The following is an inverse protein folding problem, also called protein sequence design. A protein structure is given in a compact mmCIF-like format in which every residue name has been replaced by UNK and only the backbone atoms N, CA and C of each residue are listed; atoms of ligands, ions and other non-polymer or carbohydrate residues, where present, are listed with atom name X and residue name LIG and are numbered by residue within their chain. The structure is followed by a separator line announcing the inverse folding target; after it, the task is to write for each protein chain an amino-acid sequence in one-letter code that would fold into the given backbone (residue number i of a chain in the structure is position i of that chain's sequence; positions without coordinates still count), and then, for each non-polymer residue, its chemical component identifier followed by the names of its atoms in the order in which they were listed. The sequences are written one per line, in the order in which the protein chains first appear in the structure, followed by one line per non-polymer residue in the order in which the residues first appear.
data_IF_199649502528
#
_entry.id   IF_199649502528
#
_cell.length_a   1.000
_cell.length_b   1.000
_cell.length_c   1.000
_cell.angle_alpha   90.00
_cell.angle_beta   90.00
_cell.angle_gamma   90.00
#
_symmetry.space_group_name_H-M   'P 1'
#
loop_
_entity.id
_entity.type
_entity.pdbx_description
1 polymer ?
#
# COMPACT_ATOMS: atom_id res chain seq x y z
N UNK A 1 -12.41 12.86 35.93
CA UNK A 1 -11.56 13.80 35.87
C UNK A 1 -12.00 14.12 34.70
N UNK A 2 -12.10 15.88 34.17
CA UNK A 2 -12.98 16.71 33.03
C UNK A 2 -11.75 16.62 32.10
N UNK A 3 -12.01 15.59 31.03
CA UNK A 3 -11.50 15.83 29.43
C UNK A 3 -11.14 17.34 29.19
N UNK A 4 -10.37 17.83 29.02
CA UNK A 4 -10.03 19.19 28.43
C UNK A 4 -10.39 18.85 26.91
N UNK A 5 -11.25 19.23 26.46
CA UNK A 5 -11.60 19.34 24.73
C UNK A 5 -9.91 20.22 24.33
N UNK A 6 -9.22 19.93 24.23
CA UNK A 6 -8.30 20.65 23.24
C UNK A 6 -8.79 21.26 22.39
N UNK A 7 -8.53 22.36 21.97
CA UNK A 7 -9.38 23.08 20.63
C UNK A 7 -8.47 22.57 19.34
N UNK A 8 -9.11 22.16 18.36
CA UNK A 8 -8.23 21.45 17.25
C UNK A 8 -7.09 22.56 16.36
N UNK A 9 -6.05 21.59 16.60
CA UNK A 9 -4.67 22.22 16.20
C UNK A 9 -4.54 22.27 14.70
N UNK A 10 -3.99 23.85 14.38
CA UNK A 10 -3.63 23.98 13.57
C UNK A 10 -2.29 23.55 12.68
N UNK A 11 -1.79 23.11 11.85
CA UNK A 11 -0.63 22.45 11.87
C UNK A 11 0.10 22.21 10.15
N UNK A 12 0.99 23.17 10.09
CA UNK A 12 1.65 24.14 8.75
C UNK A 12 2.58 22.97 8.52
N UNK A 13 2.45 21.19 7.77
CA UNK A 13 3.74 20.90 7.76
C UNK A 13 3.63 19.90 6.38
N UNK A 14 3.78 19.86 5.40
CA UNK A 14 3.80 19.08 4.13
C UNK A 14 3.84 17.27 4.77
N UNK A 15 3.15 16.66 5.61
CA UNK A 15 3.10 15.15 6.50
C UNK A 15 3.23 13.98 4.81
N UNK A 16 2.76 14.83 3.61
CA UNK A 16 3.03 14.07 2.23
C UNK A 16 4.05 14.01 1.11
N UNK A 17 4.83 15.14 1.64
CA UNK A 17 5.92 15.41 0.16
C UNK A 17 7.13 15.55 0.77
N UNK A 18 7.66 15.57 2.57
CA UNK A 18 9.08 15.54 2.91
C UNK A 18 9.86 13.84 2.92
N UNK A 19 11.11 14.24 2.34
CA UNK A 19 12.41 13.23 2.57
C UNK A 19 12.90 13.72 4.07
N UNK A 20 13.09 12.45 4.65
CA UNK A 20 13.35 12.58 6.15
C UNK A 20 13.88 11.35 6.50
N UNK A 21 15.24 11.54 7.48
CA UNK A 21 15.17 10.35 8.21
C UNK A 21 14.20 8.87 8.41
N UNK A 22 14.58 7.69 7.94
CA UNK A 22 13.86 7.08 7.70
C UNK A 22 12.65 6.55 8.90
N UNK A 23 12.85 6.36 10.14
CA UNK A 23 11.92 6.53 10.83
C UNK A 23 11.12 7.94 11.62
N UNK A 24 11.78 9.21 10.83
CA UNK A 24 11.02 10.39 11.55
C UNK A 24 9.78 10.22 11.39
N UNK A 25 9.10 9.80 9.84
CA UNK A 25 7.87 10.40 9.81
C UNK A 25 6.82 9.38 10.62
N UNK A 26 7.23 8.54 11.21
CA UNK A 26 6.53 7.40 12.08
C UNK A 26 6.71 8.19 13.53
N UNK A 27 7.52 8.81 14.15
CA UNK A 27 7.43 9.47 15.03
C UNK A 27 6.96 10.62 15.27
N UNK A 28 6.81 11.70 13.91
CA UNK A 28 6.24 12.62 14.13
C UNK A 28 4.21 12.72 13.46
N UNK A 29 4.67 11.29 13.49
CA UNK A 29 2.64 11.00 13.60
C UNK A 29 2.43 10.74 14.81
N UNK A 30 3.51 9.57 15.53
CA UNK A 30 3.26 9.45 16.85
C UNK A 30 3.36 11.08 17.66
N UNK A 31 4.03 11.83 17.64
CA UNK A 31 4.09 13.04 18.54
C UNK A 31 2.27 13.89 17.81
N UNK A 32 2.32 14.10 16.60
CA UNK A 32 0.73 14.31 16.16
C UNK A 32 0.19 14.02 17.08
N UNK A 33 -0.21 12.79 16.81
CA UNK A 33 -1.57 12.01 17.83
C UNK A 33 -1.26 12.23 19.59
N UNK A 34 -0.57 12.33 19.70
CA UNK A 34 -0.32 12.37 21.34
C UNK A 34 -0.95 14.23 21.70
N UNK A 35 -0.34 14.82 20.41
CA UNK A 35 -0.94 16.40 20.99
C UNK A 35 -2.37 17.00 20.52
N UNK A 36 -2.64 16.40 19.51
CA UNK A 36 -3.85 16.37 19.04
C UNK A 36 -5.15 15.18 18.53
N UNK A 37 -6.21 15.28 19.29
CA UNK A 37 -7.13 13.98 18.77
C UNK A 37 -6.92 14.09 17.37
N UNK A 38 -7.53 15.68 16.72
CA UNK A 38 -7.35 15.89 15.21
C UNK A 38 -6.89 17.30 14.90
N UNK A 39 -6.18 17.51 13.85
CA UNK A 39 -6.18 19.06 13.71
C UNK A 39 -6.48 19.35 12.03
N UNK A 40 -6.40 20.66 11.90
CA UNK A 40 -6.24 21.15 10.40
C UNK A 40 -4.87 20.93 9.90
N UNK A 41 -4.69 20.36 8.87
CA UNK A 41 -3.30 20.62 8.18
C UNK A 41 -3.38 21.55 6.68
N UNK A 42 -2.48 22.39 6.94
CA UNK A 42 -2.61 23.38 6.05
C UNK A 42 -2.22 23.09 4.52
N UNK A 43 -1.75 21.76 3.92
CA UNK A 43 -1.45 21.54 2.62
C UNK A 43 -2.48 21.72 1.71
N UNK A 44 -1.67 22.24 0.55
CA UNK A 44 -2.87 22.43 -0.65
C UNK A 44 -3.92 23.34 0.04
N UNK A 45 -5.14 22.65 -0.14
CA UNK A 45 -6.76 23.97 0.41
C UNK A 45 -6.83 23.21 1.55
N UNK A 46 -5.88 22.67 2.52
CA UNK A 46 -6.30 22.08 3.80
C UNK A 46 -6.93 20.95 3.83
N UNK A 47 -7.16 20.10 4.67
CA UNK A 47 -7.43 18.93 5.21
C UNK A 47 -7.58 18.47 6.55
N UNK A 48 -8.37 17.99 7.56
CA UNK A 48 -9.00 17.31 8.74
C UNK A 48 -7.85 16.24 8.55
N UNK A 49 -6.99 15.98 9.64
CA UNK A 49 -6.28 14.70 9.62
C UNK A 49 -6.69 13.44 11.25
N UNK A 50 -7.26 12.72 11.11
CA UNK A 50 -8.06 12.13 12.73
C UNK A 50 -6.65 11.28 12.76
N UNK A 51 -6.01 11.19 14.03
CA UNK A 51 -5.34 10.69 14.62
C UNK A 51 -5.41 9.37 15.69
N UNK A 52 -6.56 9.44 16.26
CA UNK A 52 -6.92 7.75 17.02
C UNK A 52 -7.50 6.57 16.34
N UNK A 53 -7.28 5.61 16.58
CA UNK A 53 -7.60 4.63 16.56
C UNK A 53 -9.47 4.53 16.06
N UNK A 54 -9.71 5.09 17.15
CA UNK A 54 -10.89 4.28 17.50
C UNK A 54 -11.96 5.48 15.99
N UNK A 55 -11.64 6.97 16.25
CA UNK A 55 -12.14 7.94 15.33
C UNK A 55 -11.88 7.22 13.71
N UNK A 56 -10.41 6.67 13.45
CA UNK A 56 -10.32 6.59 12.48
C UNK A 56 -11.31 5.37 11.98
N UNK A 57 -11.50 4.22 12.71
CA UNK A 57 -12.43 3.16 12.51
C UNK A 57 -13.77 3.53 12.36
N UNK A 58 -14.41 4.52 13.19
CA UNK A 58 -15.43 5.23 13.01
C UNK A 58 -15.65 5.79 11.21
N UNK A 59 -14.82 6.30 11.33
CA UNK A 59 -14.85 7.31 9.70
C UNK A 59 -14.53 6.45 8.70
N UNK A 60 -14.00 4.89 8.61
CA UNK A 60 -14.16 4.45 8.16
C UNK A 60 -15.51 3.48 7.76
N UNK A 61 -16.19 3.67 9.18
CA UNK A 61 -17.28 2.25 8.89
C UNK A 61 -18.87 3.57 8.36
N UNK A 62 -18.71 4.75 8.17
CA UNK A 62 -19.61 5.66 7.39
C UNK A 62 -19.13 6.08 6.74
N UNK A 63 -19.41 5.48 5.42
CA UNK A 63 -19.19 6.15 4.07
C UNK A 63 -20.05 7.05 3.33
N UNK A 64 -21.22 7.05 4.46
CA UNK A 64 -22.40 7.82 4.09
C UNK A 64 -22.10 9.34 4.53
N UNK A 65 -20.95 9.79 5.35
CA UNK A 65 -20.49 10.96 6.09
C UNK A 65 -19.20 11.22 5.20
N UNK A 66 -18.29 9.80 5.54
CA UNK A 66 -16.86 9.41 4.72
C UNK A 66 -16.84 9.56 3.47
N UNK A 67 -17.00 10.15 2.37
CA UNK A 67 -16.71 9.47 1.22
C UNK A 67 -15.63 9.13 0.36
N UNK A 68 -15.27 8.22 -0.34
CA UNK A 68 -14.48 7.65 -1.22
C UNK A 68 -14.09 8.34 -2.51
N UNK A 69 -15.10 9.48 -2.56
CA UNK A 69 -15.20 10.13 -4.21
C UNK A 69 -13.09 10.60 -4.02
N UNK A 70 -12.69 10.74 -3.17
CA UNK A 70 -10.97 10.87 -3.33
C UNK A 70 -10.43 10.54 -2.60
N UNK A 71 -9.37 9.67 -2.84
CA UNK A 71 -8.66 8.63 -1.47
C UNK A 71 -7.57 10.05 -1.42
N UNK A 72 -6.73 10.81 -1.68
CA UNK A 72 -5.93 11.94 -1.84
C UNK A 72 -6.77 13.39 -1.20
N UNK A 73 -5.70 13.41 0.21
CA UNK A 73 -6.36 14.76 0.88
C UNK A 73 -6.36 15.79 0.16
N UNK A 74 -5.08 15.97 -0.86
CA UNK A 74 -4.93 17.71 -1.63
C UNK A 74 -5.22 17.48 -2.78
N UNK A 75 -6.18 16.31 -3.00
CA UNK A 75 -6.82 16.43 -4.39
C UNK A 75 -8.26 16.05 -4.27
N UNK A 76 -9.19 17.49 -3.85
CA UNK A 76 -10.55 16.90 -3.51
C UNK A 76 -11.22 15.73 -4.61
N UNK A 77 -11.31 16.39 -5.95
CA UNK A 77 -11.54 16.23 -7.24
C UNK A 77 -10.83 16.18 -8.22
N UNK A 78 -10.35 15.09 -7.99
CA UNK A 78 -9.56 13.77 -9.37
C UNK A 78 -10.42 13.75 -10.36
N UNK A 79 -9.24 13.94 -11.75
CA UNK A 79 -10.20 14.39 -12.98
C UNK A 79 -9.44 12.17 -13.63
N UNK A 80 -8.68 11.88 -12.54
CA UNK A 80 -8.70 10.39 -12.75
C UNK A 80 -9.81 9.79 -11.49
N UNK A 81 -9.67 8.34 -12.25
CA UNK A 81 -10.33 7.37 -11.40
C UNK A 81 -10.13 5.91 -11.16
N UNK A 82 -9.58 5.59 -9.72
CA UNK A 82 -9.50 4.54 -9.15
C UNK A 82 -10.67 3.65 -9.05
N UNK A 83 -11.17 2.75 -9.99
CA UNK A 83 -12.32 2.00 -9.83
C UNK A 83 -11.74 0.33 -9.31
N UNK A 84 -12.33 0.10 -8.09
CA UNK A 84 -13.45 0.72 -7.46
C UNK A 84 -13.30 1.70 -6.25
N UNK A 85 -11.94 2.00 -6.05
CA UNK A 85 -11.49 3.09 -4.82
C UNK A 85 -12.61 4.27 -4.85
N UNK A 86 -12.56 4.84 -5.66
CA UNK A 86 -13.00 6.39 -5.67
C UNK A 86 -14.81 5.85 -5.79
N UNK A 87 -15.29 5.47 -5.64
CA UNK A 87 -16.87 4.61 -5.63
C UNK A 87 -17.76 4.56 -4.21
N UNK A 88 -18.37 5.15 -3.75
CA UNK A 88 -19.16 4.84 -2.26
C UNK A 88 -20.10 3.39 -2.63
N UNK A 89 -20.35 2.91 -1.44
CA UNK A 89 -21.87 1.79 -1.24
C UNK A 89 -22.70 2.82 -1.61
N UNK A 90 -23.96 1.88 -2.25
CA UNK A 90 -23.97 0.37 -2.74
C UNK A 90 -23.35 -0.18 -4.16
N UNK A 91 -22.68 1.17 -4.82
CA UNK A 91 -22.27 1.13 -6.25
C UNK A 91 -21.16 0.20 -6.32
N UNK A 92 -20.07 0.83 -5.39
CA UNK A 92 -18.94 0.43 -4.77
C UNK A 92 -18.77 -1.72 -4.73
N UNK A 93 -19.99 -2.06 -4.45
CA UNK A 93 -19.78 -3.46 -3.68
C UNK A 93 -20.24 -4.37 -4.96
N UNK A 94 -21.23 -3.86 -6.60
CA UNK A 94 -20.99 -4.36 -7.18
C UNK A 94 -19.53 -4.49 -7.98
N UNK A 95 -18.82 -3.60 -8.36
CA UNK A 95 -17.33 -4.19 -8.95
C UNK A 95 -16.48 -5.13 -7.66
N UNK A 96 -16.67 -4.85 -6.61
CA UNK A 96 -15.46 -5.90 -5.23
C UNK A 96 -16.62 -7.50 -5.36
N UNK A 97 -17.79 -7.93 -5.80
CA UNK A 97 -17.87 -8.60 -6.20
C UNK A 97 -17.71 -9.69 -7.36
N UNK A 98 -16.97 -8.72 -8.17
CA UNK A 98 -16.24 -9.41 -10.11
C UNK A 98 -15.00 -9.92 -9.28
N UNK A 99 -14.35 -8.73 -8.36
CA UNK A 99 -13.12 -8.98 -7.60
C UNK A 99 -12.79 -9.81 -6.36
N UNK A 100 -13.42 -10.17 -5.62
CA UNK A 100 -13.53 -10.50 -4.16
C UNK A 100 -12.80 -12.38 -4.50
N UNK A 101 -13.83 -12.99 -5.80
CA UNK A 101 -13.26 -14.24 -5.53
C UNK A 101 -11.82 -14.72 -6.20
N UNK A 102 -10.98 -13.88 -6.94
CA UNK A 102 -10.14 -13.27 -7.19
C UNK A 102 -8.69 -13.64 -6.33
N UNK A 103 -8.87 -12.44 -5.54
CA UNK A 103 -8.26 -12.38 -4.55
C UNK A 103 -8.58 -12.67 -2.74
N UNK A 104 -9.49 -14.04 -2.73
CA UNK A 104 -10.09 -14.82 -1.86
C UNK A 104 -8.66 -15.73 -1.21
N UNK A 105 -8.75 -16.14 0.21
CA UNK A 105 -7.53 -17.25 0.28
C UNK A 105 -7.46 -18.24 -0.15
N UNK A 106 -8.51 -18.69 -0.74
CA UNK A 106 -8.11 -20.13 -1.65
C UNK A 106 -7.89 -19.83 -3.23
N UNK A 107 -8.13 -18.86 -3.55
CA UNK A 107 -7.08 -18.46 -4.89
C UNK A 107 -5.81 -17.84 -4.19
N UNK A 108 -5.41 -17.00 -3.59
CA UNK A 108 -4.15 -16.72 -3.13
C UNK A 108 -3.62 -18.23 -2.74
N UNK A 109 -3.77 -19.09 -2.43
CA UNK A 109 -3.01 -20.25 -2.04
C UNK A 109 -2.81 -20.95 -3.37
N UNK A 110 -3.46 -20.87 -4.30
CA UNK A 110 -3.24 -21.64 -5.42
C UNK A 110 -1.75 -21.25 -6.15
N UNK A 111 -1.77 -19.55 -5.41
CA UNK A 111 -0.41 -18.93 -6.20
C UNK A 111 1.02 -18.97 -5.52
N UNK A 112 0.29 -19.70 -4.35
CA UNK A 112 1.95 -19.68 -3.59
C UNK A 112 3.47 -20.14 -4.49
N UNK A 113 2.80 -21.52 -5.04
CA UNK A 113 4.07 -21.97 -6.11
C UNK A 113 4.81 -20.78 -6.63
N UNK A 114 3.88 -20.13 -7.74
CA UNK A 114 4.40 -19.09 -8.05
C UNK A 114 5.35 -18.07 -7.28
N UNK A 115 4.44 -17.68 -6.16
CA UNK A 115 4.98 -16.43 -5.30
C UNK A 115 6.33 -17.29 -5.01
N UNK A 116 6.69 -18.60 -4.68
CA UNK A 116 7.90 -19.19 -3.86
C UNK A 116 9.23 -19.39 -5.18
N UNK A 117 8.70 -19.63 -6.51
CA UNK A 117 9.43 -19.79 -7.31
C UNK A 117 10.26 -18.08 -7.97
N UNK A 118 9.06 -17.10 -7.55
CA UNK A 118 9.30 -15.57 -7.87
C UNK A 118 10.27 -15.20 -6.90
N UNK A 119 9.96 -15.50 -5.76
CA UNK A 119 10.90 -14.93 -4.58
C UNK A 119 12.08 -15.72 -4.49
N UNK A 120 12.24 -16.97 -4.79
CA UNK A 120 13.43 -17.91 -4.90
C UNK A 120 14.67 -17.41 -5.71
N UNK A 121 14.35 -17.26 -7.20
CA UNK A 121 14.94 -16.89 -8.43
C UNK A 121 15.15 -15.45 -8.47
N UNK A 122 14.19 -14.72 -7.40
CA UNK A 122 14.84 -13.14 -7.36
C UNK A 122 15.70 -13.12 -6.24
N UNK A 123 15.97 -13.83 -5.68
CA UNK A 123 17.33 -14.25 -4.42
C UNK A 123 18.39 -14.52 -4.98
N UNK A 124 18.37 -16.04 -5.89
CA UNK A 124 19.15 -16.92 -6.39
C UNK A 124 20.59 -16.13 -7.81
N UNK A 125 19.69 -14.50 -8.07
CA UNK A 125 20.22 -13.77 -8.93
C UNK A 125 21.12 -12.97 -8.26
N UNK A 126 21.02 -12.83 -6.89
CA UNK A 126 22.08 -12.13 -5.91
C UNK A 126 22.42 -12.39 -5.21
N UNK A 127 22.70 -13.56 -4.78
CA UNK A 127 22.65 -14.31 -3.36
C UNK A 127 24.45 -14.81 -3.30
N UNK A 128 25.14 -14.55 -4.64
CA UNK A 128 26.38 -14.79 -4.62
C UNK A 128 27.30 -13.47 -4.65
N UNK A 129 26.49 -12.61 -4.73
CA UNK A 129 27.45 -10.73 -4.63
C UNK A 129 28.05 -10.35 -3.21
N UNK A 130 27.10 -10.94 -1.90
CA UNK A 130 27.17 -10.69 -0.79
C UNK A 130 26.63 -9.20 -0.75
N UNK A 131 26.03 -8.40 -1.83
CA UNK A 131 25.23 -7.03 -1.20
C UNK A 131 24.02 -7.26 -2.25
N UNK A 132 23.24 -6.24 -2.09
CA UNK A 132 22.47 -5.40 -2.93
C UNK A 132 21.92 -4.20 -2.61
N UNK A 133 21.58 -3.58 -3.63
CA UNK A 133 20.01 -2.55 -3.20
C UNK A 133 18.59 -3.29 -3.19
N UNK A 134 18.25 -3.74 -2.13
CA UNK A 134 17.18 -4.57 -1.98
C UNK A 134 15.85 -3.91 -2.80
N UNK A 135 15.84 -2.59 -3.04
CA UNK A 135 14.28 -2.15 -3.34
C UNK A 135 14.62 -2.28 -4.95
N UNK A 136 15.37 -2.55 -5.84
CA UNK A 136 15.70 -2.39 -6.82
C UNK A 136 15.86 -3.62 -7.38
N UNK A 137 16.91 -4.69 -6.65
CA UNK A 137 17.33 -5.81 -6.65
C UNK A 137 16.22 -6.95 -6.79
N UNK A 138 15.64 -6.45 -5.59
CA UNK A 138 13.96 -7.75 -5.38
C UNK A 138 13.01 -6.36 -5.15
N UNK A 139 12.81 -5.76 -4.12
CA UNK A 139 11.13 -5.19 -3.98
C UNK A 139 10.84 -4.51 -5.12
N UNK A 140 11.68 -4.04 -6.09
CA UNK A 140 10.86 -3.75 -7.46
C UNK A 140 10.18 -5.20 -8.30
N UNK A 141 11.22 -5.90 -8.26
CA UNK A 141 11.01 -7.62 -9.38
C UNK A 141 10.35 -8.52 -9.03
N UNK A 142 10.31 -9.18 -7.68
CA UNK A 142 9.26 -10.02 -6.81
C UNK A 142 7.75 -9.70 -7.02
N UNK A 143 7.18 -8.19 -6.39
CA UNK A 143 5.94 -8.16 -6.72
C UNK A 143 5.46 -8.12 -7.95
N UNK A 144 6.09 -7.23 -8.92
CA UNK A 144 5.66 -7.18 -10.48
C UNK A 144 5.68 -9.01 -11.31
N UNK A 145 6.58 -9.92 -10.94
CA UNK A 145 6.41 -10.91 -10.90
C UNK A 145 4.80 -12.19 -11.00
N UNK A 146 4.85 -11.42 -9.42
CA UNK A 146 3.08 -12.33 -8.50
C UNK A 146 2.48 -11.73 -9.33
N UNK A 147 2.43 -10.30 -9.22
CA UNK A 147 1.79 -10.02 -10.30
C UNK A 147 1.03 -10.18 -11.55
N UNK A 148 1.73 -10.28 -12.65
CA UNK A 148 1.54 -10.21 -13.83
C UNK A 148 1.12 -12.13 -13.68
N UNK A 149 1.61 -12.77 -12.90
CA UNK A 149 1.24 -14.21 -12.51
C UNK A 149 -0.35 -14.53 -12.43
N UNK A 150 -0.67 -13.09 -11.44
CA UNK A 150 -2.36 -13.08 -10.59
C UNK A 150 -3.12 -12.39 -11.94
N UNK A 151 -2.53 -11.62 -13.00
CA UNK A 151 -3.17 -11.34 -13.87
C UNK A 151 -3.31 -12.07 -15.18
N UNK A 152 -2.62 -13.26 -15.37
CA UNK A 152 -2.29 -13.90 -16.32
C UNK A 152 -1.91 -13.66 -17.21
N UNK A 153 -0.62 -12.72 -17.15
CA UNK A 153 0.38 -12.64 -18.09
C UNK A 153 1.64 -12.78 -17.76
N UNK A 154 2.78 -12.99 -19.09
CA UNK A 154 4.04 -13.24 -19.15
C UNK A 154 4.73 -12.55 -17.77
N UNK A 155 5.31 -12.97 -17.53
CA UNK A 155 5.95 -12.78 -15.95
C UNK A 155 7.37 -12.73 -16.13
N UNK A 156 7.93 -12.94 -17.74
CA UNK A 156 9.18 -12.06 -18.19
C UNK A 156 9.04 -11.24 -19.37
N UNK A 157 8.26 -11.44 -20.44
CA UNK A 157 7.87 -10.09 -20.99
C UNK A 157 7.64 -9.10 -20.93
N UNK A 158 6.55 -8.90 -19.96
CA UNK A 158 6.30 -7.73 -19.44
C UNK A 158 6.94 -7.56 -18.27
N UNK A 159 7.58 -8.26 -17.41
CA UNK A 159 8.36 -7.52 -16.39
C UNK A 159 9.10 -6.27 -16.30
N UNK A 160 10.01 -5.86 -17.02
CA UNK A 160 10.90 -4.98 -17.58
C UNK A 160 9.90 -3.68 -17.89
N UNK A 161 9.00 -3.78 -18.41
CA UNK A 161 8.23 -2.59 -18.60
C UNK A 161 7.71 -2.44 -17.41
N UNK A 162 6.76 -3.31 -16.32
CA UNK A 162 5.70 -2.50 -14.95
C UNK A 162 6.67 -2.60 -14.17
N UNK A 163 8.84 -2.87 -14.47
CA UNK A 163 8.87 -2.50 -12.90
C UNK A 163 9.59 -1.14 -13.43
N UNK A 164 9.97 -0.71 -14.90
CA UNK A 164 10.03 0.88 -15.13
C UNK A 164 8.72 1.29 -14.98
N UNK A 165 7.59 0.69 -14.78
CA UNK A 165 6.21 2.13 -14.59
C UNK A 165 6.30 2.18 -13.41
N UNK A 166 6.60 1.54 -12.47
CA UNK A 166 7.05 1.41 -10.73
C UNK A 166 7.71 2.40 -10.29
N UNK A 167 8.74 2.33 -11.16
CA UNK A 167 9.94 3.25 -10.67
C UNK A 167 9.63 4.40 -11.13
N UNK A 168 8.87 4.85 -12.28
CA UNK A 168 8.61 5.88 -12.81
C UNK A 168 7.41 6.66 -11.42
N UNK A 169 6.30 5.85 -11.34
CA UNK A 169 5.30 6.10 -10.07
C UNK A 169 6.06 6.56 -8.69
N UNK A 170 7.26 6.05 -8.41
CA UNK A 170 7.79 6.11 -7.23
C UNK A 170 8.62 7.41 -7.24
N UNK A 171 9.22 7.24 -8.18
CA UNK A 171 10.18 9.14 -8.48
C UNK A 171 9.62 10.34 -8.02
N UNK A 172 7.88 9.86 -8.51
CA UNK A 172 7.14 11.49 -8.33
C UNK A 172 7.03 12.12 -7.08
N UNK A 173 7.65 11.18 -5.84
CA UNK A 173 7.46 11.92 -4.19
C UNK A 173 9.07 12.54 -3.95
N UNK A 174 10.06 11.90 -5.50
CA UNK A 174 10.90 12.32 -5.18
C UNK A 174 11.51 14.04 -5.93
N UNK A 175 10.66 14.06 -6.81
CA UNK A 175 11.20 15.50 -8.08
C UNK A 175 10.12 16.30 -7.77
N UNK A 176 10.79 17.32 -6.94
CA UNK A 176 10.19 18.47 -6.41
C UNK A 176 10.73 19.09 -7.99
N UNK A 177 11.35 19.38 -8.90
CA UNK A 177 11.51 19.72 -10.25
C UNK A 177 10.94 19.48 -11.24
N UNK A 178 9.27 19.31 -11.27
CA UNK A 178 8.77 19.43 -12.63
C UNK A 178 8.94 20.54 -13.04
N UNK A 179 10.39 20.20 -14.07
CA UNK A 179 10.97 21.01 -15.39
C UNK A 179 9.75 21.76 -15.32
N UNK A 180 10.04 22.98 -15.92
CA UNK A 180 8.78 23.96 -16.58
C UNK A 180 8.72 23.19 -18.17
N UNK A 181 7.23 22.45 -18.06
CA UNK A 181 6.43 22.68 -19.22
C UNK A 181 6.87 20.68 -19.83
N UNK A 182 7.22 20.21 -19.12
CA UNK A 182 7.00 18.28 -19.48
C UNK A 182 6.33 17.65 -18.83
N UNK A 183 5.31 16.37 -19.22
CA UNK A 183 4.89 15.77 -18.65
C UNK A 183 5.18 14.86 -17.53
N UNK A 184 4.89 14.51 -16.35
CA UNK A 184 5.09 14.44 -15.01
C UNK A 184 5.59 12.91 -15.25
N UNK A 185 6.60 12.07 -14.92
CA UNK A 185 6.97 10.99 -14.80
C UNK A 185 6.36 10.13 -14.47
N UNK A 186 5.23 10.36 -13.33
CA UNK A 186 4.13 9.97 -13.01
C UNK A 186 2.86 9.52 -13.78
N UNK A 187 2.61 10.74 -14.32
CA UNK A 187 1.30 10.82 -15.30
C UNK A 187 1.75 10.38 -16.95
N UNK A 188 3.09 9.91 -17.48
CA UNK A 188 3.93 9.23 -18.31
C UNK A 188 3.33 7.98 -17.60
N UNK A 189 4.21 7.27 -16.99
CA UNK A 189 3.80 5.97 -16.41
C UNK A 189 2.58 5.18 -15.92
N UNK A 190 1.74 6.71 -15.54
CA UNK A 190 -0.29 6.10 -15.74
C UNK A 190 -0.36 5.91 -17.28
N UNK A 191 -0.39 6.64 -18.28
CA UNK A 191 -0.35 6.64 -19.60
C UNK A 191 0.23 5.61 -20.23
N UNK A 192 0.99 5.13 -19.88
CA UNK A 192 1.67 3.64 -20.40
C UNK A 192 1.32 2.79 -19.99
N UNK A 193 0.81 2.60 -18.45
CA UNK A 193 0.13 1.17 -17.93
C UNK A 193 -1.70 1.34 -18.45
N UNK A 194 -2.12 2.73 -18.78
CA UNK A 194 -3.35 2.73 -19.24
C UNK A 194 -3.31 2.25 -20.86
N UNK A 195 -2.57 2.59 -21.63
CA UNK A 195 -2.44 1.92 -23.02
C UNK A 195 -2.21 0.78 -22.83
N UNK A 196 -1.16 0.11 -21.95
CA UNK A 196 -0.96 -1.51 -22.14
C UNK A 196 -2.17 -2.17 -21.87
N UNK A 197 -3.37 -1.44 -20.86
CA UNK A 197 -4.24 -2.46 -20.54
C UNK A 197 -5.43 -2.08 -21.76
N UNK A 198 -5.44 -1.29 -22.08
CA UNK A 198 -6.12 -0.79 -23.40
C UNK A 198 -6.01 -2.24 -24.35
N UNK A 199 -4.52 -2.18 -24.81
CA UNK A 199 -4.33 -2.96 -26.21
C UNK A 199 -4.75 -4.45 -25.39
N UNK A 200 -4.24 -5.02 -23.95
CA UNK A 200 -4.79 -6.17 -23.48
C UNK A 200 -5.60 -6.38 -23.12
N UNK A 201 -7.15 -5.16 -23.32
CA UNK A 201 -8.64 -5.53 -23.08
C UNK A 201 -9.29 -5.88 -24.28
N UNK A 202 -8.60 -4.74 -25.33
CA UNK A 202 -9.13 -4.76 -27.17
C UNK A 202 -8.38 -6.91 -27.34
N UNK A 203 -6.90 -7.31 -27.13
CA UNK A 203 -6.78 -8.76 -27.25
C UNK A 203 -7.65 -9.60 -26.61
N UNK A 204 -7.85 -9.43 -25.61
CA UNK A 204 -8.98 -10.71 -24.29
C UNK A 204 -10.87 -10.43 -25.54
N UNK A 205 -10.90 -9.17 -25.69
CA UNK A 205 -12.19 -9.21 -26.88
C UNK A 205 -12.09 -9.82 -28.03
N UNK A 206 -10.74 -10.22 -28.41
CA UNK A 206 -10.82 -10.70 -29.88
C UNK A 206 -10.36 -12.08 -29.72
N UNK A 207 -9.47 -12.58 -28.78
CA UNK A 207 -8.68 -13.90 -28.82
C UNK A 207 -8.85 -14.34 -26.86
N UNK A 208 -10.71 -14.11 -26.24
CA UNK A 208 -10.37 -14.57 -25.02
C UNK A 208 -9.32 -15.79 -24.49
N UNK A 209 -9.06 -15.73 -23.60
CA UNK A 209 -8.48 -16.86 -22.58
C UNK A 209 -9.34 -17.56 -21.43
N UNK A 210 -9.08 -18.65 -20.51
CA UNK A 210 -9.69 -19.37 -19.80
C UNK A 210 -9.97 -17.94 -18.57
N UNK A 211 -10.96 -17.80 -18.50
CA UNK A 211 -11.51 -16.46 -16.82
C UNK A 211 -11.51 -16.88 -15.64
N UNK A 212 -10.61 -18.21 -15.33
CA UNK A 212 -10.47 -18.61 -14.35
C UNK A 212 -9.12 -18.41 -14.00
N UNK A 213 -8.32 -18.42 -15.03
CA UNK A 213 -6.67 -18.35 -15.06
C UNK A 213 -6.16 -16.28 -15.93
N UNK A 214 -7.22 -15.93 -16.69
CA UNK A 214 -6.65 -15.01 -16.76
C UNK A 214 -7.81 -13.83 -16.31
N UNK A 215 -7.37 -13.04 -15.70
CA UNK A 215 -8.28 -11.50 -15.02
C UNK A 215 -8.94 -10.35 -16.09
N UNK A 216 -8.18 -10.46 -17.02
CA UNK A 216 -8.67 -9.43 -18.14
C UNK A 216 -9.99 -9.77 -18.89
N UNK A 217 -9.87 -11.50 -19.26
CA UNK A 217 -10.94 -12.39 -19.64
C UNK A 217 -12.28 -12.52 -18.42
N UNK A 218 -11.78 -12.65 -17.36
CA UNK A 218 -12.65 -12.94 -16.60
C UNK A 218 -13.78 -11.25 -16.40
N UNK A 219 -12.99 -10.20 -16.36
CA UNK A 219 -13.73 -8.82 -16.37
C UNK A 219 -14.23 -8.77 -17.74
N UNK A 220 -13.78 -9.21 -18.57
CA UNK A 220 -14.71 -8.78 -20.52
C UNK A 220 -15.71 -9.89 -20.73
N UNK A 221 -15.86 -11.07 -20.01
CA UNK A 221 -16.85 -11.76 -19.62
C UNK A 221 -17.93 -11.60 -18.59
N UNK A 222 -17.79 -10.59 -17.66
CA UNK A 222 -18.23 -10.42 -16.61
C UNK A 222 -19.32 -9.35 -16.70
N UNK A 223 -20.78 -9.11 -15.61
CA UNK A 223 -21.67 -8.35 -15.57
C UNK A 223 -21.96 -7.62 -14.30
N UNK A 224 -21.95 -6.57 -14.48
CA UNK A 224 -22.32 -5.73 -13.03
C UNK A 224 -24.08 -5.83 -12.98
N UNK A 225 -24.02 -6.64 -11.90
CA UNK A 225 -25.57 -6.87 -10.70
C UNK A 225 -26.05 -8.10 -12.42
N UNK A 226 -24.89 -8.93 -12.98
CA UNK A 226 -25.42 -9.72 -13.91
C UNK A 226 -26.46 -8.91 -15.13
N UNK A 227 -26.54 -7.86 -15.32
CA UNK A 227 -26.77 -7.06 -16.13
C UNK A 227 -26.49 -6.51 -17.20
N UNK A 228 -25.76 -5.51 -16.46
CA UNK A 228 -24.61 -4.42 -17.77
C UNK A 228 -23.14 -5.01 -17.74
N UNK A 229 -22.78 -5.52 -19.15
CA UNK A 229 -21.54 -5.92 -18.82
C UNK A 229 -20.40 -4.63 -18.58
N UNK A 230 -19.41 -5.07 -18.13
CA UNK A 230 -18.15 -3.96 -17.80
C UNK A 230 -18.42 -3.21 -18.77
N UNK A 231 -17.51 -2.01 -18.79
CA UNK A 231 -17.26 -1.58 -19.98
C UNK A 231 -15.65 -0.93 -20.16
N UNK A 232 -14.79 -1.27 -21.37
CA UNK A 232 -13.37 -1.40 -21.79
C UNK A 232 -12.70 -0.37 -20.64
N UNK A 233 -13.30 0.88 -20.64
CA UNK A 233 -12.60 1.96 -19.90
C UNK A 233 -12.92 1.96 -18.28
N UNK A 234 -14.11 1.06 -17.90
CA UNK A 234 -14.13 0.66 -16.77
C UNK A 234 -12.96 -0.10 -16.32
N UNK A 235 -12.63 -1.62 -17.30
CA UNK A 235 -12.28 -2.48 -17.14
C UNK A 235 -10.78 -1.91 -16.55
N UNK A 236 -10.06 -1.66 -17.73
CA UNK A 236 -8.81 -0.17 -18.12
C UNK A 236 -8.72 0.32 -16.52
N UNK A 237 -9.49 1.05 -15.81
CA UNK A 237 -9.54 2.21 -14.57
C UNK A 237 -9.45 0.81 -13.82
N UNK A 238 -10.08 -0.54 -13.64
CA UNK A 238 -9.86 -1.37 -12.67
C UNK A 238 -8.38 -2.25 -12.63
N UNK A 239 -8.08 -2.48 -14.07
CA UNK A 239 -6.55 -2.69 -14.03
C UNK A 239 -5.45 -1.59 -13.93
N UNK A 240 -5.46 -0.73 -14.30
CA UNK A 240 -4.82 0.53 -13.46
C UNK A 240 -4.76 0.67 -12.07
N UNK A 241 -5.73 0.26 -11.62
CA UNK A 241 -6.20 0.84 -10.05
C UNK A 241 -5.05 -0.90 -9.42
N UNK A 242 -5.29 -1.84 -10.01
CA UNK A 242 -4.64 -2.76 -9.45
C UNK A 242 -3.43 -2.74 -9.90
N UNK A 243 -3.07 -2.61 -10.81
CA UNK A 243 -1.70 -2.43 -11.04
C UNK A 243 -0.72 -1.36 -9.84
N UNK A 244 -1.15 0.14 -9.70
CA UNK A 244 -0.46 0.81 -9.17
C UNK A 244 -0.88 0.78 -7.31
N UNK A 245 -2.01 -0.43 -6.80
CA UNK A 245 -2.24 -0.69 -5.39
C UNK A 245 -1.18 -1.79 -5.75
N UNK A 246 -1.16 -2.80 -6.53
CA UNK A 246 -0.15 -3.72 -5.98
C UNK A 246 0.94 -3.94 -5.94
N UNK A 247 2.02 -2.57 -6.90
CA UNK A 247 3.06 -2.88 -6.98
C UNK A 247 3.56 -1.98 -6.34
N UNK A 248 3.37 -0.98 -5.88
CA UNK A 248 4.36 0.07 -5.40
C UNK A 248 3.96 0.36 -3.51
N UNK A 249 3.20 -0.14 -3.31
CA UNK A 249 2.80 -0.91 -1.59
C UNK A 249 3.70 -1.83 -1.27
N UNK A 250 3.37 -3.15 -2.40
CA UNK A 250 4.04 -4.04 -2.00
C UNK A 250 5.87 -4.26 -1.67
N UNK A 251 6.49 -3.38 -2.41
CA UNK A 251 7.45 -2.90 -2.73
C UNK A 251 8.58 -2.47 -1.27
N UNK A 252 7.54 -1.12 -1.05
CA UNK A 252 7.24 -0.44 0.46
C UNK A 252 7.29 -0.81 1.66
N UNK A 253 5.97 -1.79 1.62
CA UNK A 253 6.46 -2.69 2.73
C UNK A 253 7.31 -3.70 2.85
N UNK A 254 7.77 -4.49 1.63
CA UNK A 254 9.05 -5.50 1.79
C UNK A 254 10.10 -4.07 2.27
N UNK A 255 10.33 -3.45 2.05
CA UNK A 255 11.57 -2.18 2.26
C UNK A 255 11.65 -2.35 3.86
N UNK A 256 10.22 -1.85 4.41
CA UNK A 256 10.15 -1.93 5.77
C UNK A 256 10.37 -3.07 6.76
N UNK A 257 9.77 -4.48 5.83
CA UNK A 257 10.17 -5.74 6.68
C UNK A 257 11.52 -6.13 6.63
N UNK A 258 12.08 -5.74 5.52
CA UNK A 258 13.79 -6.00 5.65
C UNK A 258 14.62 -4.69 6.55
N UNK A 259 14.17 -4.00 6.71
CA UNK A 259 15.12 -2.73 6.83
C UNK A 259 14.79 -3.26 8.40
N UNK A 260 13.88 -3.24 9.48
CA UNK A 260 13.51 -3.84 10.60
C UNK A 260 14.41 -4.81 10.76
N UNK A 261 14.08 -6.08 10.02
CA UNK A 261 15.39 -7.34 10.30
C UNK A 261 16.70 -6.92 9.94
N UNK A 262 17.19 -6.17 9.10
CA UNK A 262 18.19 -5.94 8.80
C UNK A 262 19.06 -5.41 10.09
N UNK A 263 18.36 -4.33 10.86
CA UNK A 263 18.36 -3.58 12.50
C UNK A 263 18.31 -4.76 13.23
N UNK A 264 17.34 -5.24 13.54
CA UNK A 264 17.20 -6.36 14.69
C UNK A 264 17.42 -7.77 14.76
N UNK A 265 18.75 -7.52 14.19
CA UNK A 265 19.21 -9.37 14.64
C UNK A 265 18.76 -10.11 15.38
N UNK A 266 18.36 -9.94 16.50
CA UNK A 266 17.48 -11.05 17.42
C UNK A 266 16.52 -11.44 16.72
N UNK A 267 15.43 -10.62 16.05
CA UNK A 267 14.09 -10.92 15.83
C UNK A 267 14.45 -11.58 14.55
N UNK A 268 15.38 -11.27 13.78
CA UNK A 268 15.89 -12.02 12.12
C UNK A 268 16.13 -13.36 12.78
N UNK A 269 16.98 -14.02 13.63
CA UNK A 269 17.60 -14.88 14.15
C UNK A 269 16.18 -15.82 14.76
N UNK A 270 15.21 -15.59 15.59
CA UNK A 270 14.32 -15.91 15.95
C UNK A 270 13.38 -16.80 15.10
N UNK A 271 12.89 -15.82 13.58
CA UNK A 271 12.36 -16.14 13.06
C UNK A 271 12.79 -17.06 11.65
N UNK A 272 14.18 -16.82 11.80
CA UNK A 272 15.65 -18.16 11.07
C UNK A 272 15.16 -19.38 11.33
N UNK A 273 15.15 -19.50 12.75
CA UNK A 273 15.46 -20.39 13.48
C UNK A 273 13.78 -21.53 13.91
N UNK A 274 13.00 -20.74 13.76
CA UNK A 274 11.18 -20.99 13.97
C UNK A 274 10.39 -20.14 12.84
N UNK A 275 10.46 -21.09 11.44
CA UNK A 275 9.95 -19.90 10.85
C UNK A 275 8.41 -19.97 10.82
N UNK A 276 7.55 -20.56 11.79
CA UNK A 276 6.45 -20.39 12.16
C UNK A 276 5.82 -18.83 13.01
N UNK A 277 6.74 -18.25 13.13
CA UNK A 277 7.04 -16.80 13.85
C UNK A 277 6.48 -15.55 12.28
N UNK A 278 7.23 -16.27 11.44
CA UNK A 278 6.69 -15.56 10.46
C UNK A 278 5.70 -14.66 9.72
N UNK A 279 4.13 -15.60 10.22
CA UNK A 279 3.20 -15.21 9.77
C UNK A 279 2.44 -13.98 10.99
N UNK A 280 3.00 -14.09 12.08
CA UNK A 280 3.33 -13.11 13.25
C UNK A 280 4.28 -11.83 13.20
N UNK A 281 4.91 -12.26 12.34
CA UNK A 281 5.64 -10.81 11.96
C UNK A 281 5.34 -10.23 11.23
N UNK A 282 4.78 -10.49 10.29
CA UNK A 282 4.22 -10.08 8.82
C UNK A 282 3.24 -9.07 9.56
N UNK A 283 2.12 -9.64 10.25
CA UNK A 283 0.64 -8.87 11.21
C UNK A 283 1.43 -7.40 11.83
N UNK A 284 3.02 -7.96 12.57
CA UNK A 284 3.34 -6.95 13.47
C UNK A 284 4.04 -5.62 12.74
N UNK A 285 4.73 -6.39 11.33
CA UNK A 285 5.27 -5.50 10.36
C UNK A 285 4.40 -4.46 9.92
N UNK A 286 2.98 -4.90 9.54
CA UNK A 286 2.43 -3.92 8.92
C UNK A 286 2.00 -3.24 9.98
N UNK A 287 1.70 -3.76 11.03
CA UNK A 287 1.15 -2.49 12.38
C UNK A 287 2.32 -1.78 12.60
N UNK A 288 3.10 -2.18 12.71
CA UNK A 288 4.21 -1.16 12.97
C UNK A 288 4.96 -0.32 12.14
N UNK A 289 4.77 -0.61 11.17
CA UNK A 289 4.91 -0.09 9.79
C UNK A 289 4.41 0.46 8.64
N UNK A 290 2.56 1.17 9.31
CA UNK A 290 1.71 0.72 8.17
C UNK A 290 2.20 2.35 6.99
N UNK A 291 2.32 2.10 5.91
CA UNK A 291 2.82 2.89 4.90
C UNK A 291 1.87 3.68 4.14
N UNK A 292 0.51 3.55 4.03
CA UNK A 292 -0.63 4.28 3.73
C UNK A 292 -1.31 4.93 4.91
N UNK A 293 -1.55 6.24 4.41
CA UNK A 293 -3.02 6.66 5.25
C UNK A 293 -3.76 7.12 3.42
N UNK A 294 -5.12 7.24 3.68
CA UNK A 294 -6.37 7.47 2.64
C UNK A 294 -6.89 8.82 3.32
N UNK A 295 -7.41 9.33 2.11
CA UNK A 295 -8.27 10.56 2.80
C UNK A 295 -9.62 10.18 2.24
N UNK A 296 -10.91 11.06 2.66
CA UNK A 296 -12.20 10.78 2.63
C UNK A 296 -13.16 12.31 2.13
N UNK A 297 -13.93 12.53 1.44
CA UNK A 297 -14.11 13.74 1.21
C UNK A 297 -15.81 13.73 2.02
N UNK A 298 -16.08 14.40 2.66
CA UNK A 298 -17.05 15.06 3.67
C UNK A 298 -18.45 15.50 3.05
N UNK A 299 -19.60 14.53 3.06
CA UNK A 299 -20.76 14.73 2.24
C UNK A 299 -21.75 15.60 2.84
N UNK A 300 -21.31 16.12 4.16
CA UNK A 300 -22.38 16.82 4.61
C UNK A 300 -21.24 17.56 5.44
N UNK A 301 -22.27 18.73 6.25
CA UNK A 301 -21.69 19.21 7.34
C UNK A 301 -21.64 17.81 8.75
N UNK A 302 -20.64 17.42 9.97
CA UNK A 302 -20.46 17.40 10.71
C UNK A 302 -19.91 17.79 11.73
N UNK A 303 -20.36 17.69 13.07
CA UNK A 303 -19.76 17.71 14.56
C UNK A 303 -19.26 16.22 14.93
N UNK A 304 -17.94 16.34 14.75
CA UNK A 304 -17.27 14.50 14.49
C UNK A 304 -16.68 14.81 15.97
N UNK A 305 -16.90 14.22 17.00
CA UNK A 305 -16.28 14.66 18.50
C UNK A 305 -16.45 15.80 19.43
N UNK A 306 -16.76 16.44 18.25
CA UNK A 306 -16.55 18.12 19.13
C UNK A 306 -15.42 18.72 18.07
N UNK A 307 -14.90 18.50 16.28
CA UNK A 307 -14.42 18.99 15.32
C UNK A 307 -15.55 18.91 14.76
N UNK A 308 -15.74 20.57 14.58
CA UNK A 308 -16.92 21.14 13.45
C UNK A 308 -16.51 20.85 12.02
N UNK A 309 -16.35 20.10 11.72
CA UNK A 309 -15.95 19.63 9.95
C UNK A 309 -17.25 19.95 8.95
N UNK A 310 -16.61 20.13 7.82
CA UNK A 310 -17.87 21.00 6.78
C UNK A 310 -17.64 20.41 5.87
N UNK A 311 -19.02 19.97 4.45
CA UNK A 311 -19.13 19.74 4.27
C UNK A 311 -18.03 20.00 2.70
N UNK A 312 -17.42 18.88 1.64
CA UNK A 312 -16.83 19.08 0.68
C UNK A 312 -15.32 19.28 1.32
N UNK A 313 -15.16 19.50 2.33
CA UNK A 313 -13.48 19.33 3.20
C UNK A 313 -13.00 17.68 3.16
N UNK A 314 -11.76 17.74 3.30
CA UNK A 314 -11.25 16.77 3.24
C UNK A 314 -10.64 16.02 4.31
N UNK A 315 -10.97 14.63 4.68
CA UNK A 315 -10.71 14.28 5.80
C UNK A 315 -9.44 13.04 5.68
N UNK A 316 -7.77 13.06 6.43
CA UNK A 316 -7.18 12.00 6.24
C UNK A 316 -7.59 11.32 7.54
N UNK A 317 -7.57 9.88 7.27
CA UNK A 317 -7.63 8.75 7.55
C UNK A 317 -6.77 8.00 8.01
N UNK A 318 -6.25 8.37 9.14
CA UNK A 318 -4.60 8.24 9.25
C UNK A 318 -4.19 6.48 9.60
N UNK A 319 -4.07 5.55 8.70
CA UNK A 319 -3.70 3.85 9.29
C UNK A 319 -2.64 4.06 9.57
N UNK A 320 -1.78 4.81 9.21
CA UNK A 320 -0.11 5.35 10.09
C UNK A 320 -0.10 5.64 11.44
N UNK A 321 -1.43 6.53 11.62
CA UNK A 321 -1.23 6.93 13.37
C UNK A 321 -2.21 5.77 14.06
N UNK A 322 -3.41 5.26 13.49
CA UNK A 322 -4.16 4.28 14.11
C UNK A 322 -3.25 2.93 14.62
N UNK A 323 -2.35 2.22 13.73
CA UNK A 323 -2.03 1.20 13.94
C UNK A 323 -0.56 1.62 14.82
N UNK A 324 0.09 2.74 15.26
CA UNK A 324 0.65 2.85 16.16
C UNK A 324 -0.02 4.24 17.34
N UNK A 325 -1.17 3.43 17.58
CA UNK A 325 -1.68 4.17 18.75
C UNK A 325 -1.64 3.56 20.19
N UNK A 326 -0.92 4.02 21.30
CA UNK A 326 -0.71 3.04 22.57
C UNK A 326 -2.05 3.00 23.05
N UNK A 327 -3.18 3.25 22.35
CA UNK A 327 -4.59 3.52 23.35
C UNK A 327 -5.03 1.93 22.94
N UNK A 328 -4.78 1.43 21.84
CA UNK A 328 -5.18 0.47 21.26
C UNK A 328 -3.64 -0.57 21.57
N UNK A 329 -2.79 -0.05 20.97
CA UNK A 329 -1.46 -1.13 20.82
C UNK A 329 -0.97 -0.96 22.50
N UNK A 330 -0.64 -1.86 23.56
CA UNK A 330 0.55 -1.28 24.50
C UNK A 330 2.13 -1.63 23.67
N UNK A 331 2.77 -0.90 24.11
CA UNK A 331 4.10 -0.45 23.27
C UNK A 331 4.30 -0.30 21.87
N UNK A 332 2.81 0.78 21.56
CA UNK A 332 2.97 0.95 20.18
C UNK A 332 3.85 0.93 19.50
N UNK A 333 5.25 1.68 19.73
CA UNK A 333 6.42 2.24 19.49
C UNK A 333 7.28 1.30 19.03
N UNK A 334 7.06 0.10 19.85
CA UNK A 334 8.08 -0.93 19.72
C UNK A 334 7.25 -2.29 18.60
N UNK A 335 8.50 -3.05 18.08
CA UNK A 335 7.79 -4.08 16.88
C UNK A 335 8.04 -5.38 17.90
N UNK A 336 6.97 -5.85 18.24
CA UNK A 336 6.86 -7.56 19.09
C UNK A 336 6.64 -8.26 18.12
N UNK A 337 7.38 -8.92 17.52
CA UNK A 337 7.23 -9.85 16.21
C UNK A 337 6.10 -11.38 16.35
N UNK A 338 5.46 -11.61 17.86
CA UNK A 338 4.78 -12.37 18.29
C UNK A 338 3.52 -11.69 18.95
N UNK A 339 3.47 -10.30 18.86
CA UNK A 339 1.89 -9.67 19.48
C UNK A 339 0.74 -9.76 18.87
N UNK A 340 -0.03 -10.80 20.10
CA UNK A 340 -1.12 -11.08 20.72
C UNK A 340 -1.91 -10.43 20.81
N UNK A 341 -3.34 -9.75 21.12
CA UNK A 341 -3.62 -10.21 19.46
C UNK A 341 -3.24 -8.82 19.08
N UNK A 342 -3.11 -8.89 17.48
CA UNK A 342 -2.89 -7.82 16.50
C UNK A 342 -3.37 -7.40 15.90
N UNK A 343 -4.83 -6.43 16.16
CA UNK A 343 -5.68 -6.15 15.28
C UNK A 343 -5.42 -4.85 14.31
N UNK A 344 -4.67 -4.75 13.90
CA UNK A 344 -4.29 -3.71 13.25
C UNK A 344 -5.34 -3.52 12.21
N UNK A 345 -5.64 -1.72 11.57
CA UNK A 345 -6.17 -1.18 10.12
C UNK A 345 -5.29 -1.16 9.28
N UNK A 346 -4.05 -1.43 9.09
CA UNK A 346 -3.19 -1.19 7.99
C UNK A 346 -3.66 -1.31 6.68
N UNK A 347 -4.51 -2.41 6.25
CA UNK A 347 -5.40 -2.43 4.81
C UNK A 347 -7.14 -1.88 5.26
N UNK A 348 -7.06 -0.57 5.90
CA UNK A 348 -8.21 0.13 6.35
C UNK A 348 -9.56 -0.81 6.83
N UNK A 349 -10.47 -0.65 6.80
CA UNK A 349 -11.39 -1.06 7.16
C UNK A 349 -12.68 -0.96 6.58
N UNK A 350 -14.20 -1.83 7.23
CA UNK A 350 -15.11 -2.24 6.59
C UNK A 350 -15.29 -1.91 5.07
N UNK A 351 -15.94 -1.94 3.91
CA UNK A 351 -16.13 -1.87 2.76
C UNK A 351 -15.10 -1.64 1.60
N UNK A 352 -14.33 -0.98 1.84
CA UNK A 352 -13.29 -0.12 1.16
C UNK A 352 -11.80 -1.17 1.48
N UNK A 353 -11.72 -1.97 2.97
CA UNK A 353 -10.92 -2.59 3.23
C UNK A 353 -10.03 -3.65 2.22
N UNK A 354 -8.43 -3.17 2.05
CA UNK A 354 -7.95 -3.49 0.83
C UNK A 354 -7.90 -4.72 0.45
N UNK A 355 -8.56 -4.91 -0.97
CA UNK A 355 -8.74 -6.03 -1.36
C UNK A 355 -7.33 -7.33 -2.10
N UNK A 356 -6.81 -6.79 -1.61
CA UNK A 356 -5.32 -7.29 -1.85
C UNK A 356 -4.72 -8.07 -0.50
N UNK A 357 -5.48 -7.74 0.25
CA UNK A 357 -4.94 -8.18 1.91
C UNK A 357 -4.57 -9.32 2.00
N UNK A 358 -5.07 -10.45 1.54
CA UNK A 358 -4.72 -12.01 1.55
C UNK A 358 -3.36 -11.85 0.31
N UNK A 359 -3.39 -11.52 -0.47
CA UNK A 359 -2.22 -11.78 -1.31
C UNK A 359 -1.04 -10.91 -0.91
N UNK A 360 -1.02 -9.64 -0.17
CA UNK A 360 0.15 -8.99 0.25
C UNK A 360 0.84 -9.65 1.47
N UNK A 361 -0.12 -10.09 2.23
CA UNK A 361 0.62 -11.25 3.76
C UNK A 361 1.43 -12.30 2.96
N UNK A 362 0.80 -12.77 2.18
CA UNK A 362 1.34 -13.77 1.39
C UNK A 362 2.50 -14.14 0.95
N UNK A 363 2.41 -12.59 0.20
CA UNK A 363 3.76 -12.15 -0.41
C UNK A 363 4.80 -11.94 0.67
N UNK A 364 4.79 -11.14 1.58
CA UNK A 364 5.72 -10.71 2.37
C UNK A 364 6.03 -11.60 3.36
N UNK A 365 5.05 -12.96 3.84
CA UNK A 365 5.22 -14.34 4.41
C UNK A 365 6.36 -15.17 3.37
N UNK A 366 6.34 -15.31 1.87
CA UNK A 366 7.01 -15.76 1.24
C UNK A 366 8.46 -15.51 0.96
N UNK A 367 8.10 -14.33 0.50
CA UNK A 367 9.92 -13.05 0.61
C UNK A 367 10.57 -13.45 2.10
N UNK A 368 10.17 -13.50 2.94
CA UNK A 368 10.93 -13.96 4.13
C UNK A 368 11.41 -14.59 4.47
N UNK A 369 10.70 -15.94 3.81
CA UNK A 369 11.02 -17.28 4.28
C UNK A 369 12.00 -17.94 3.07
N UNK A 370 11.73 -17.37 2.09
CA UNK A 370 12.73 -17.41 0.75
C UNK A 370 14.07 -16.55 0.40
N UNK A 371 13.83 -15.69 1.01
CA UNK A 371 15.02 -14.45 1.57
C UNK A 371 16.16 -15.44 2.70
N UNK A 372 15.34 -15.74 3.89
CA UNK A 372 16.25 -16.43 4.75
C UNK A 372 16.50 -17.52 4.51
N UNK A 373 16.16 -18.40 4.11
CA UNK A 373 16.50 -19.72 2.92
C UNK A 373 17.98 -19.40 2.75
N UNK A 374 18.02 -18.52 2.26
CA UNK A 374 19.40 -18.52 1.22
C UNK A 374 20.52 -17.36 2.25
N UNK A 375 19.94 -16.36 2.30
CA UNK A 375 20.64 -15.27 3.05
C UNK A 375 20.00 -15.41 4.43
N UNK A 376 20.43 -16.25 5.42
CA UNK A 376 19.70 -16.10 6.93
C UNK A 376 20.74 -14.95 7.87
N UNK A 377 21.58 -14.69 7.15
CA UNK A 377 22.12 -13.34 8.45
C UNK A 377 22.41 -12.50 7.50
N UNK A 378 22.31 -10.98 7.68
CA UNK A 378 22.69 -9.90 6.65
C UNK A 378 22.02 -8.96 7.65
N UNK A 379 23.04 -7.73 7.38
CA UNK A 379 22.97 -6.36 7.96
C UNK A 379 23.09 -5.06 6.84
N UNK A 380 22.99 -3.72 7.29
CA UNK A 380 22.59 -2.51 6.83
C UNK A 380 23.90 -2.82 5.90
N UNK A 381 23.97 -2.57 4.75
CA UNK A 381 25.34 -2.03 3.56
C UNK A 381 26.03 -1.21 4.12
N UNK A 382 25.45 -0.29 4.60
CA UNK A 382 25.69 1.46 4.75
C UNK A 382 25.49 1.49 6.64
N UNK A 383 26.88 2.77 6.47
CA UNK A 383 26.63 3.62 7.73
C UNK A 383 25.76 4.93 7.52
N UNK A 384 25.40 4.98 6.45
CA UNK A 384 24.73 6.71 6.40
C UNK A 384 23.22 6.42 6.70
N UNK A 385 22.68 7.93 7.61
CA UNK A 385 21.38 6.95 7.68
C UNK A 385 20.34 7.05 6.08
N UNK A 386 19.30 6.22 6.52
CA UNK A 386 18.35 5.96 5.16
C UNK A 386 17.22 7.16 5.21
N UNK A 387 17.32 7.33 4.36
CA UNK A 387 15.99 8.45 3.59
C UNK A 387 14.37 7.52 3.50
N UNK A 388 13.70 8.28 3.80
CA UNK A 388 12.14 7.50 3.60
C UNK A 388 11.71 8.64 2.87
N UNK A 389 10.37 8.60 2.21
CA UNK A 389 9.46 9.72 1.82
C UNK A 389 8.63 9.34 2.63
N UNK A 390 7.83 10.62 3.03
CA UNK A 390 6.61 10.97 3.49
C UNK A 390 4.93 10.79 2.16
N UNK A 391 3.84 10.63 2.81
CA UNK A 391 2.62 10.31 1.98
C UNK A 391 2.63 8.69 2.05
N UNK A 392 2.70 7.79 0.96
CA UNK A 392 3.35 6.76 1.22
C UNK A 392 4.40 6.27 1.83
N UNK A 393 4.61 6.08 2.61
CA UNK A 393 6.07 6.13 3.46
C UNK A 393 6.80 4.95 2.73
N UNK A 394 8.12 5.32 2.28
CA UNK A 394 8.86 4.31 1.43
C UNK A 394 10.30 5.08 1.59
N UNK A 395 11.07 3.65 1.81
CA UNK A 395 12.53 4.17 2.12
C UNK A 395 13.05 4.62 0.44
N UNK A 396 13.95 5.57 0.23
CA UNK A 396 14.35 5.70 -0.79
C UNK A 396 15.54 4.57 -1.57
N UNK A 397 16.04 4.01 -0.74
CA UNK A 397 16.84 2.83 -0.61
C UNK A 397 17.03 2.13 0.56
N UNK A 398 17.14 0.61 0.25
CA UNK A 398 17.90 -0.21 1.09
C UNK A 398 18.87 -1.07 1.04
N UNK A 399 20.46 -0.15 0.77
CA UNK A 399 21.47 -1.14 0.78
C UNK A 399 21.49 -2.74 2.24
N UNK A 400 21.95 -3.51 1.99
CA UNK A 400 21.99 -4.99 2.50
C UNK A 400 23.86 -5.48 2.01
N UNK A 401 23.96 -6.63 2.72
CA UNK A 401 25.24 -6.88 2.88
C UNK A 401 24.93 -8.01 4.04
N UNK A 402 25.84 -9.25 3.22
CA UNK A 402 25.84 -10.62 3.84
C UNK A 402 27.00 -11.26 3.66
N UNK A 403 27.61 -11.95 4.52
CA UNK A 403 29.17 -12.65 4.20
C UNK A 403 28.53 -14.15 3.27
N UNK A 404 29.13 -14.21 2.88
CA UNK A 404 29.75 -15.37 1.20
C UNK A 404 29.75 -17.10 1.92
#
# INVERSE_FOLDING_TARGET
MTTEESSPGVVDQAIGSAVAPAMEHFFEIDRLREQYRYFWNTEGQGYWVLTRFEDIREAFQDPATFSNHSIVATDPDPEYRFLPSFIDPPEHMKYRRLMNRWFAPAAVEKMLPTMHLAARETVEAIVDQGSCEFSTSFADRYPVRVFLASMGLSTTDDADFFVSCVRRLSHQFHDTEAGAGGESPMMSAWNDIANYWTDAIADRRANPLDPDVDFVTLLTKSKLDGERPVPDDEIRDICVTLTIGSLDTLKSQLGWCFYHLATHPDDRRRIVADPSLTAGAVEEFLRAYPIVSMARKLTRDVDFHGCPMKKDQMVLVSNQSACRDPRMFPNAAEVIIDRSPNRHIAFGASEHRCLGSHLARAELHVAIDEWHTLIPEYRLGTDEPLLAHGGQISLLKLPLAWDL
#
